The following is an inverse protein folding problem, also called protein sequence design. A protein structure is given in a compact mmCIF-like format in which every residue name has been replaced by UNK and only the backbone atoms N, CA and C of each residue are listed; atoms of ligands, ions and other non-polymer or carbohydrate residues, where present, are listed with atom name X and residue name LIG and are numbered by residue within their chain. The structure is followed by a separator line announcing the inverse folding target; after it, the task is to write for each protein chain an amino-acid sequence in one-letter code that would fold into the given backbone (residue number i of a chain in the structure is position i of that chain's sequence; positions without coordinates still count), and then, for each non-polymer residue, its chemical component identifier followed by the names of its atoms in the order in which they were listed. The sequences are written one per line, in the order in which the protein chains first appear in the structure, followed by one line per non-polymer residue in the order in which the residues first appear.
data_IF_839905969049
#
_entry.id   IF_839905969049
#
_cell.length_a   1.000
_cell.length_b   1.000
_cell.length_c   1.000
_cell.angle_alpha   90.00
_cell.angle_beta   90.00
_cell.angle_gamma   90.00
#
_symmetry.space_group_name_H-M   'P 1'
#
loop_
_entity.id
_entity.type
_entity.pdbx_description
1 polymer ?
#
# COMPACT_ATOMS: atom_id res chain seq x y z
N UNK A 1 10.11 -36.61 -0.48
CA UNK A 1 11.65 -35.25 -1.28
C UNK A 1 10.25 -34.90 -1.99
N UNK A 2 9.70 -33.52 -1.73
CA UNK A 2 8.79 -32.81 -2.28
C UNK A 2 9.74 -31.69 -3.16
N UNK A 3 9.34 -32.29 -4.77
CA UNK A 3 10.41 -31.57 -5.19
C UNK A 3 10.08 -29.54 -5.55
N UNK A 4 11.64 -29.11 -5.84
CA UNK A 4 11.29 -27.63 -5.38
C UNK A 4 10.16 -27.08 -6.45
N UNK A 5 10.52 -27.82 -7.46
CA UNK A 5 9.43 -27.14 -8.83
C UNK A 5 7.90 -27.14 -8.52
N UNK A 6 7.25 -27.73 -7.83
CA UNK A 6 5.62 -27.47 -7.22
C UNK A 6 5.27 -26.03 -6.29
N UNK A 7 6.39 -26.21 -5.30
CA UNK A 7 5.91 -24.86 -4.39
C UNK A 7 5.60 -23.59 -5.36
N UNK A 8 6.25 -23.12 -6.22
CA UNK A 8 6.26 -21.73 -6.47
C UNK A 8 5.48 -21.41 -7.71
N UNK A 9 4.76 -22.64 -8.19
CA UNK A 9 3.60 -22.48 -9.60
C UNK A 9 2.51 -21.47 -8.84
N UNK A 10 2.06 -21.46 -7.96
CA UNK A 10 1.56 -20.12 -7.53
C UNK A 10 1.66 -19.25 -7.12
N UNK A 11 3.03 -19.19 -6.63
CA UNK A 11 3.96 -17.51 -6.56
C UNK A 11 3.99 -16.96 -8.20
N UNK A 12 4.88 -17.68 -9.31
CA UNK A 12 4.53 -17.67 -10.58
C UNK A 12 3.38 -17.25 -11.23
N UNK A 13 2.08 -17.84 -10.85
CA UNK A 13 0.54 -17.32 -11.25
C UNK A 13 0.31 -15.48 -10.60
N UNK A 14 0.76 -15.59 -9.19
CA UNK A 14 0.93 -14.53 -8.50
C UNK A 14 0.87 -13.43 -8.68
N UNK A 15 2.60 -13.10 -8.99
CA UNK A 15 3.27 -12.38 -9.80
C UNK A 15 2.59 -12.47 -11.52
N UNK A 16 2.54 -12.91 -11.80
CA UNK A 16 2.40 -12.60 -13.45
C UNK A 16 0.70 -12.00 -13.70
N UNK A 17 -0.49 -12.28 -12.30
CA UNK A 17 -1.60 -11.94 -12.54
C UNK A 17 -1.40 -10.11 -11.64
N UNK A 18 -0.28 -10.27 -10.88
CA UNK A 18 0.16 -9.01 -10.43
C UNK A 18 0.09 -7.96 -11.64
N UNK A 19 1.38 -8.43 -12.37
CA UNK A 19 1.44 -7.32 -13.12
C UNK A 19 0.76 -7.28 -14.32
N UNK A 20 -0.10 -8.17 -14.77
CA UNK A 20 -1.09 -7.69 -15.91
C UNK A 20 -2.09 -7.01 -15.70
N UNK A 21 -2.66 -7.15 -14.04
CA UNK A 21 -3.70 -6.65 -13.87
C UNK A 21 -3.42 -5.03 -13.59
N UNK A 22 -2.55 -5.01 -13.21
CA UNK A 22 -2.01 -3.34 -12.53
C UNK A 22 -1.59 -2.86 -14.00
N UNK A 23 -1.31 -3.42 -14.83
CA UNK A 23 -1.20 -2.58 -16.05
C UNK A 23 -2.58 -2.49 -17.30
N UNK A 24 -3.18 -3.52 -17.08
CA UNK A 24 -4.28 -3.89 -18.20
C UNK A 24 -5.37 -3.78 -17.11
N UNK A 25 -5.68 -3.24 -15.91
CA UNK A 25 -7.31 -3.86 -15.08
C UNK A 25 -7.40 -5.43 -15.24
N UNK A 26 -8.78 -5.32 -14.64
CA UNK A 26 -9.52 -6.70 -14.79
C UNK A 26 -9.62 -7.22 -15.89
N UNK A 27 -10.64 -6.17 -16.62
CA UNK A 27 -11.55 -6.65 -17.76
C UNK A 27 -10.31 -6.79 -18.71
N UNK A 28 -9.52 -6.31 -18.64
CA UNK A 28 -8.60 -6.02 -19.96
C UNK A 28 -7.19 -7.10 -20.10
N UNK A 29 -7.20 -8.24 -18.73
CA UNK A 29 -6.71 -9.30 -18.71
C UNK A 29 -7.37 -10.75 -18.45
N UNK A 30 -6.80 -11.61 -19.35
CA UNK A 30 -7.42 -13.25 -19.68
C UNK A 30 -6.20 -14.04 -18.59
N UNK A 31 -6.96 -15.14 -18.41
CA UNK A 31 -6.51 -16.10 -17.87
C UNK A 31 -5.64 -16.66 -18.34
N UNK A 32 -5.73 -17.03 -19.65
CA UNK A 32 -4.23 -16.83 -21.27
C UNK A 32 -3.20 -16.23 -20.75
N UNK A 33 -3.25 -14.82 -20.68
CA UNK A 33 -2.03 -13.97 -20.75
C UNK A 33 -1.74 -14.61 -19.80
N UNK A 34 -1.86 -14.54 -18.03
CA UNK A 34 -1.34 -15.14 -17.17
C UNK A 34 -0.75 -16.46 -17.26
N UNK A 35 -1.70 -17.04 -17.69
CA UNK A 35 -1.07 -18.40 -17.98
C UNK A 35 0.70 -18.78 -18.94
N UNK A 36 0.60 -17.85 -19.91
CA UNK A 36 1.62 -17.46 -20.87
C UNK A 36 3.06 -16.70 -19.96
N UNK A 37 2.20 -15.83 -19.15
CA UNK A 37 3.33 -14.95 -18.44
C UNK A 37 3.98 -15.56 -17.48
N UNK A 38 2.89 -16.46 -16.85
CA UNK A 38 3.57 -17.17 -15.50
C UNK A 38 4.19 -18.73 -16.00
N UNK A 39 4.91 -18.83 -17.24
CA UNK A 39 4.79 -19.80 -17.74
C UNK A 39 4.15 -21.64 -16.91
N UNK A 40 3.24 -21.63 -17.25
CA UNK A 40 2.47 -22.70 -17.08
C UNK A 40 1.10 -22.49 -17.93
N UNK A 41 0.36 -24.27 -18.33
CA UNK A 41 -1.11 -23.86 -18.96
C UNK A 41 -1.97 -23.53 -18.16
N UNK A 42 -3.28 -23.06 -19.09
CA UNK A 42 -4.39 -22.54 -18.40
C UNK A 42 -4.85 -23.56 -17.76
N UNK A 43 -5.06 -24.99 -18.18
CA UNK A 43 -5.61 -25.81 -17.08
C UNK A 43 -4.81 -25.77 -15.61
N UNK A 44 -3.83 -25.77 -15.63
CA UNK A 44 -2.44 -25.30 -14.46
C UNK A 44 -3.68 -24.23 -13.75
N UNK A 45 -3.57 -22.82 -14.22
CA UNK A 45 -4.32 -21.89 -13.46
C UNK A 45 -5.61 -22.61 -12.90
N UNK A 46 -6.45 -23.22 -13.46
CA UNK A 46 -7.92 -23.46 -12.83
C UNK A 46 -8.20 -24.87 -12.13
N UNK A 47 -6.52 -25.48 -11.89
CA UNK A 47 -6.24 -26.09 -10.42
C UNK A 47 -6.26 -25.52 -9.54
N UNK A 48 -5.93 -24.00 -9.41
CA UNK A 48 -5.67 -23.20 -8.30
C UNK A 48 -6.47 -22.13 -7.58
N UNK A 49 -7.12 -21.79 -9.01
CA UNK A 49 -8.12 -21.08 -9.05
C UNK A 49 -9.52 -21.41 -10.05
N UNK A 50 -10.61 -21.39 -9.24
CA UNK A 50 -12.03 -21.60 -9.55
C UNK A 50 -12.10 -20.31 -10.70
N UNK A 51 -11.64 -19.23 -10.54
CA UNK A 51 -12.76 -17.83 -11.07
C UNK A 51 -11.39 -16.61 -11.33
N UNK A 52 -11.41 -16.11 -12.09
CA UNK A 52 -10.53 -15.00 -13.01
C UNK A 52 -10.20 -13.90 -11.57
N UNK A 53 -11.24 -14.09 -10.58
CA UNK A 53 -11.80 -13.26 -9.61
C UNK A 53 -10.49 -13.70 -8.34
N UNK A 54 -10.72 -14.48 -8.68
CA UNK A 54 -9.87 -15.57 -7.58
C UNK A 54 -8.43 -15.41 -7.25
N UNK A 55 -8.12 -15.32 -8.79
CA UNK A 55 -6.82 -14.53 -8.92
C UNK A 55 -6.37 -13.55 -8.49
N UNK A 56 -7.62 -12.54 -8.93
CA UNK A 56 -7.26 -11.20 -8.70
C UNK A 56 -7.16 -10.90 -7.39
N UNK A 57 -7.90 -11.54 -6.54
CA UNK A 57 -8.37 -10.93 -5.02
C UNK A 57 -7.08 -11.86 -4.25
N UNK A 58 -5.92 -12.61 -4.83
CA UNK A 58 -5.07 -13.28 -4.31
C UNK A 58 -3.82 -12.88 -4.63
N UNK A 59 -3.85 -12.14 -6.08
CA UNK A 59 -3.04 -11.02 -6.12
C UNK A 59 -2.53 -9.85 -5.03
N UNK A 60 -3.92 -9.48 -5.19
CA UNK A 60 -3.99 -8.10 -4.13
C UNK A 60 -3.51 -8.32 -2.99
N UNK A 61 -4.45 -9.77 -2.27
CA UNK A 61 -3.71 -10.02 -0.88
C UNK A 61 -2.10 -10.12 -0.74
N UNK A 62 -1.66 -10.78 -1.41
CA UNK A 62 -0.08 -11.18 -1.95
C UNK A 62 0.40 -9.56 -1.33
N UNK A 63 -0.23 -8.76 -2.09
CA UNK A 63 0.60 -7.18 -1.82
C UNK A 63 0.22 -6.89 -0.46
N UNK A 64 -1.04 -6.88 0.29
CA UNK A 64 -0.98 -6.55 1.66
C UNK A 64 0.41 -7.41 2.66
N UNK A 65 -0.01 -8.30 2.48
CA UNK A 65 1.47 -9.52 2.85
C UNK A 65 2.58 -9.02 3.02
N UNK A 66 3.16 -8.69 1.66
CA UNK A 66 4.02 -7.90 1.48
C UNK A 66 4.74 -6.57 2.87
N UNK A 67 3.47 -5.62 2.31
CA UNK A 67 3.59 -4.60 3.15
C UNK A 67 3.05 -4.48 4.72
N UNK A 68 2.08 -5.73 5.14
CA UNK A 68 2.01 -5.82 6.24
C UNK A 68 3.08 -6.22 7.53
N UNK A 69 4.00 -6.87 6.92
CA UNK A 69 5.33 -7.38 7.38
C UNK A 69 6.26 -5.90 7.81
N UNK A 70 6.46 -5.09 6.83
CA UNK A 70 6.53 -3.76 7.10
C UNK A 70 6.29 -2.99 8.11
N UNK A 71 4.79 -2.84 8.05
CA UNK A 71 3.91 -2.30 9.15
C UNK A 71 4.01 -2.51 10.41
N UNK A 72 3.82 -3.84 10.74
CA UNK A 72 4.39 -4.61 11.87
C UNK A 72 5.94 -3.88 12.68
N UNK A 73 6.80 -3.34 11.65
CA UNK A 73 8.11 -2.99 12.20
C UNK A 73 7.81 -1.49 12.87
N UNK A 74 6.87 -0.35 12.33
CA UNK A 74 6.02 0.51 12.89
C UNK A 74 5.83 0.41 14.70
N UNK A 75 4.42 -0.49 14.65
CA UNK A 75 3.94 -1.04 15.98
C UNK A 75 4.87 -0.78 16.75
N UNK A 76 6.46 -1.70 16.70
CA UNK A 76 7.15 -1.69 17.86
C UNK A 76 8.10 -0.06 17.73
N UNK A 77 8.08 0.62 16.69
CA UNK A 77 8.43 1.80 17.11
C UNK A 77 7.46 3.32 17.70
N UNK A 78 6.18 3.12 17.15
CA UNK A 78 5.07 3.77 18.19
C UNK A 78 5.06 4.21 19.47
N UNK A 79 5.53 3.07 20.32
CA UNK A 79 5.98 3.36 22.16
C UNK A 79 7.27 4.64 22.50
N UNK A 80 7.65 5.34 21.30
CA UNK A 80 8.54 6.48 20.80
C UNK A 80 7.21 7.77 20.95
N UNK A 81 6.74 8.72 22.08
CA UNK A 81 5.75 9.59 22.25
C UNK A 81 6.11 10.64 21.74
N UNK A 82 7.37 10.35 20.83
CA UNK A 82 7.69 11.73 19.76
C UNK A 82 7.45 11.82 18.55
N UNK A 83 6.49 13.16 18.45
CA UNK A 83 5.90 13.35 17.01
C UNK A 83 7.02 13.54 15.66
N UNK A 84 8.03 14.17 16.40
CA UNK A 84 9.78 14.09 15.36
C UNK A 84 9.87 12.84 14.89
N UNK A 85 9.95 11.90 16.10
CA UNK A 85 10.69 10.96 15.52
C UNK A 85 9.58 9.85 14.91
N UNK A 86 8.68 10.02 14.99
CA UNK A 86 7.37 8.97 15.18
C UNK A 86 7.15 9.34 13.19
N UNK A 87 6.72 10.67 12.86
CA UNK A 87 6.61 10.93 12.05
C UNK A 87 7.52 10.26 10.40
N UNK A 88 8.27 11.01 10.59
CA UNK A 88 9.69 10.11 9.87
C UNK A 88 9.29 8.81 9.56
N UNK A 89 9.78 8.05 10.49
CA UNK A 89 9.07 6.59 10.23
C UNK A 89 8.11 5.92 9.97
N UNK A 90 6.50 6.67 9.84
CA UNK A 90 5.66 6.57 9.43
C UNK A 90 5.91 7.11 7.61
N UNK A 91 6.19 8.08 7.62
CA UNK A 91 6.63 8.59 6.29
C UNK A 91 7.53 7.79 5.48
N UNK A 92 8.94 7.30 6.21
CA UNK A 92 9.75 6.70 5.23
C UNK A 92 8.57 5.04 4.95
N UNK A 93 8.49 4.51 5.55
CA UNK A 93 7.57 3.01 5.68
C UNK A 93 6.18 3.32 4.24
N UNK A 94 5.94 4.55 4.05
CA UNK A 94 4.61 4.59 3.43
C UNK A 94 5.21 5.46 1.92
N UNK A 95 6.94 5.86 2.21
CA UNK A 95 7.35 6.04 0.87
C UNK A 95 7.76 4.82 0.44
N UNK A 96 8.37 3.64 0.72
CA UNK A 96 8.61 2.50 0.50
C UNK A 96 7.56 1.67 -0.36
N UNK A 97 6.27 1.79 0.78
CA UNK A 97 4.94 1.41 -0.23
C UNK A 97 4.98 1.75 -1.22
N UNK A 98 4.92 3.35 -1.42
CA UNK A 98 4.94 4.11 -3.07
C UNK A 98 5.69 3.85 -3.67
N UNK A 99 7.44 2.85 -3.53
CA UNK A 99 8.57 3.51 -4.48
C UNK A 99 8.68 1.61 -4.71
N UNK A 100 8.29 0.91 -3.72
CA UNK A 100 8.62 -0.79 -4.24
C UNK A 100 7.35 -1.81 -4.26
N UNK A 101 5.72 -0.99 -3.85
CA UNK A 101 4.46 -1.51 -4.47
C UNK A 101 3.65 -0.95 -5.36
N UNK A 102 4.26 -0.19 -6.34
CA UNK A 102 3.51 0.21 -7.10
C UNK A 102 1.66 -0.32 -7.48
N UNK A 103 2.27 -1.76 -7.91
CA UNK A 103 1.40 -2.33 -8.09
C UNK A 103 0.40 -2.84 -7.33
N UNK A 104 0.72 -2.50 -5.88
CA UNK A 104 -0.39 -2.96 -4.83
C UNK A 104 -1.63 -1.76 -5.48
N UNK A 105 -0.90 -0.18 -5.43
CA UNK A 105 -1.96 1.35 -5.61
C UNK A 105 -2.89 0.88 -6.71
N UNK A 106 -1.95 0.45 -7.92
CA UNK A 106 -3.06 0.26 -9.13
C UNK A 106 -4.19 -0.94 -8.99
N UNK A 107 -3.42 -2.15 -8.48
CA UNK A 107 -4.50 -3.16 -7.86
C UNK A 107 -5.84 -2.46 -7.24
N UNK A 108 -5.65 -1.64 -6.22
CA UNK A 108 -6.69 -0.89 -4.92
C UNK A 108 -7.51 -0.17 -6.13
N UNK A 109 -6.81 0.41 -7.50
CA UNK A 109 -7.49 1.20 -7.87
C UNK A 109 -8.17 0.56 -8.75
N UNK A 110 -8.06 -0.56 -9.17
CA UNK A 110 -9.40 -1.48 -10.42
C UNK A 110 -9.87 -2.21 -9.31
N UNK A 111 -9.53 -2.54 -7.84
CA UNK A 111 -10.62 -3.28 -7.31
C UNK A 111 -12.18 -2.16 -6.95
N UNK A 112 -11.86 -0.86 -6.81
CA UNK A 112 -12.72 -0.35 -5.99
C UNK A 112 -13.43 0.46 -7.53
N UNK A 113 -12.69 0.69 -8.67
CA UNK A 113 -13.64 1.05 -9.80
C UNK A 113 -14.12 -0.30 -10.44
N UNK A 114 -13.50 -0.88 -10.42
CA UNK A 114 -14.40 -2.40 -11.86
C UNK A 114 -14.89 -3.54 -10.49
N UNK A 115 -14.45 -3.34 -9.41
CA UNK A 115 -14.80 -4.99 -8.50
C UNK A 115 -15.49 -4.91 -7.44
N UNK A 116 -16.48 -3.19 -7.12
CA UNK A 116 -16.75 -2.71 -5.98
C UNK A 116 -16.99 -3.78 -4.54
N UNK A 117 -17.85 -4.45 -5.07
CA UNK A 117 -18.33 -5.15 -3.49
C UNK A 117 -17.14 -6.30 -2.65
N UNK A 118 -16.18 -6.53 -3.60
CA UNK A 118 -15.28 -7.34 -2.32
C UNK A 118 -14.49 -6.46 -2.38
N UNK A 119 -13.78 -5.40 -2.72
CA UNK A 119 -12.79 -4.71 -2.59
C UNK A 119 -13.28 -4.21 -0.84
N UNK A 120 -14.08 -3.30 -0.27
CA UNK A 120 -14.84 -3.24 0.87
C UNK A 120 -14.49 -4.36 2.16
N UNK A 121 -14.62 -5.46 1.60
CA UNK A 121 -14.09 -6.22 2.84
C UNK A 121 -12.53 -6.40 2.89
N UNK A 122 -11.74 -6.36 1.80
CA UNK A 122 -10.53 -6.11 1.66
C UNK A 122 -9.63 -5.16 2.31
N UNK A 123 -10.44 -3.84 1.82
CA UNK A 123 -9.73 -2.85 2.66
C UNK A 123 -10.26 -2.67 4.15
N UNK A 124 -11.27 -3.45 4.75
CA UNK A 124 -11.56 -3.12 5.93
C UNK A 124 -10.54 -3.96 6.67
N UNK A 125 -10.32 -5.46 6.36
CA UNK A 125 -9.06 -6.14 6.83
C UNK A 125 -7.71 -6.05 6.77
N UNK A 126 -7.20 -5.36 5.83
CA UNK A 126 -6.24 -4.45 5.50
C UNK A 126 -5.88 -3.26 6.00
N UNK A 127 -6.37 -2.50 5.48
CA UNK A 127 -6.05 -0.69 5.76
C UNK A 127 -6.85 -0.43 7.20
N UNK A 128 -8.13 -0.77 7.88
CA UNK A 128 -8.64 -0.03 8.89
C UNK A 128 -7.59 -0.02 10.02
N UNK A 129 -7.31 -1.23 10.61
CA UNK A 129 -6.07 -1.59 11.28
C UNK A 129 -4.57 -0.44 11.53
N UNK A 130 -4.79 -0.83 10.47
CA UNK A 130 -3.71 0.39 10.07
C UNK A 130 -3.51 2.25 10.44
N UNK A 131 -5.04 2.55 9.92
CA UNK A 131 -5.42 3.82 9.70
C UNK A 131 -5.76 3.59 11.43
N UNK A 132 -6.71 2.70 12.31
CA UNK A 132 -6.86 3.07 13.78
C UNK A 132 -5.64 3.27 14.61
N UNK A 133 -4.30 2.50 14.16
CA UNK A 133 -3.20 2.89 14.52
C UNK A 133 -2.60 3.92 14.78
N UNK A 134 -2.56 4.64 13.24
CA UNK A 134 -2.22 6.04 13.12
C UNK A 134 -3.32 6.72 14.32
N UNK A 135 -4.53 6.75 14.09
CA UNK A 135 -5.44 7.69 14.44
C UNK A 135 -5.32 7.59 16.52
N UNK A 136 -5.06 6.45 16.71
CA UNK A 136 -4.87 5.95 18.61
C UNK A 136 -3.56 7.13 18.41
N UNK A 137 -2.51 6.93 17.76
CA UNK A 137 -1.77 7.67 18.22
C UNK A 137 -1.40 9.09 18.15
N UNK A 138 -2.11 9.58 16.92
CA UNK A 138 -2.47 11.15 16.92
C UNK A 138 -3.39 11.42 18.14
N UNK A 139 -4.66 10.64 18.04
CA UNK A 139 -5.57 10.92 19.56
C UNK A 139 -4.79 11.30 20.76
N UNK A 140 -3.57 10.04 21.05
CA UNK A 140 -2.91 10.32 22.35
C UNK A 140 -1.86 11.55 22.38
N UNK A 141 -1.38 11.90 21.17
CA UNK A 141 -0.39 13.43 21.23
C UNK A 141 -1.09 14.49 21.02
N UNK A 142 -2.45 14.23 20.76
CA UNK A 142 -3.31 15.44 20.64
C UNK A 142 -3.99 16.03 22.46
N UNK A 143 -4.64 14.50 23.60
CA UNK A 143 -4.58 14.81 24.31
C UNK A 143 -3.36 15.65 25.61
N UNK A 144 -2.29 14.64 25.21
CA UNK A 144 -0.76 15.60 25.72
C UNK A 144 -0.50 16.91 25.31
N UNK A 145 -1.32 17.56 24.49
CA UNK A 145 -0.98 18.82 24.05
C UNK A 145 0.22 19.03 23.29
N UNK A 146 0.74 17.58 22.49
CA UNK A 146 2.28 17.76 21.97
C UNK A 146 1.66 17.94 20.21
N UNK A 147 0.52 17.75 19.71
CA UNK A 147 -0.21 17.50 18.36
C UNK A 147 -1.38 18.46 18.55
N UNK A 148 -1.33 19.03 17.36
CA UNK A 148 -2.55 20.15 17.33
C UNK A 148 -3.79 19.46 17.11
N UNK A 149 -5.34 20.47 17.80
CA UNK A 149 -6.27 18.97 18.10
C UNK A 149 -6.87 19.42 16.49
N UNK A 150 -6.54 18.20 15.96
CA UNK A 150 -7.38 18.00 14.57
C UNK A 150 -7.78 16.34 14.88
N UNK A 151 -8.76 16.41 13.36
CA UNK A 151 -9.29 15.04 13.71
C UNK A 151 -8.65 13.92 13.30
N UNK A 152 -8.11 13.08 13.78
CA UNK A 152 -7.37 12.13 14.14
C UNK A 152 -7.42 11.26 12.93
N UNK A 153 -8.46 10.56 12.26
CA UNK A 153 -9.10 9.84 11.05
C UNK A 153 -8.37 10.66 9.94
N UNK A 154 -9.00 11.68 9.72
CA UNK A 154 -8.83 12.76 8.66
C UNK A 154 -7.02 12.95 8.28
N UNK A 155 -6.76 12.88 9.29
CA UNK A 155 -5.36 13.28 9.46
C UNK A 155 -4.27 12.14 8.80
N UNK A 156 -4.58 11.11 9.74
CA UNK A 156 -3.95 9.64 9.22
C UNK A 156 -4.22 9.21 7.69
N UNK A 157 -5.37 9.50 7.26
CA UNK A 157 -6.19 9.23 6.18
C UNK A 157 -5.29 9.93 4.77
N UNK A 158 -5.03 11.46 5.26
CA UNK A 158 -4.35 12.43 4.72
C UNK A 158 -2.64 12.22 4.42
N UNK A 159 -2.05 11.91 5.18
CA UNK A 159 -0.95 11.65 5.53
C UNK A 159 -0.65 10.51 4.42
N UNK A 160 -1.82 9.52 4.75
CA UNK A 160 -1.03 7.96 3.64
C UNK A 160 -1.58 7.98 2.36
N UNK A 161 -2.69 9.10 1.29
CA UNK A 161 -3.06 9.90 0.70
C UNK A 161 -2.14 10.53 -0.03
N UNK A 162 -1.10 11.66 0.71
CA UNK A 162 -0.50 12.45 -0.09
C UNK A 162 0.75 11.81 -0.21
N UNK A 163 1.38 10.48 0.59
CA UNK A 163 2.67 10.03 1.02
C UNK A 163 2.50 8.93 -0.39
N UNK A 164 0.94 8.36 -0.44
CA UNK A 164 1.41 7.04 -1.44
C UNK A 164 0.63 7.06 -3.03
N UNK A 165 0.13 7.93 -2.54
CA UNK A 165 -0.60 8.07 -4.26
C UNK A 165 -0.38 9.13 -5.10
N UNK A 166 -0.03 10.49 -4.21
CA UNK A 166 0.74 11.55 -5.15
C UNK A 166 1.97 11.50 -5.99
N UNK A 167 2.90 10.33 -5.12
CA UNK A 167 4.16 9.91 -6.89
C UNK A 167 3.62 9.16 -7.98
N UNK A 168 2.51 8.45 -8.15
CA UNK A 168 1.60 8.11 -9.17
C UNK A 168 0.92 9.27 -9.59
N UNK A 169 0.24 10.37 -8.72
CA UNK A 169 -0.46 11.60 -9.60
C UNK A 169 0.64 12.34 -10.70
N UNK A 170 1.97 12.63 -9.72
CA UNK A 170 3.20 13.56 -10.05
C UNK A 170 3.41 12.58 -11.76
N UNK A 171 3.22 11.58 -11.79
CA UNK A 171 3.87 11.28 -13.29
C UNK A 171 2.79 11.37 -14.19
N UNK A 172 1.78 11.28 -14.03
CA UNK A 172 0.61 11.76 -14.93
C UNK A 172 0.52 13.28 -15.23
N UNK A 173 0.58 14.21 -14.02
CA UNK A 173 0.78 15.69 -14.32
C UNK A 173 2.13 16.39 -15.02
N UNK A 174 2.86 15.79 -14.70
CA UNK A 174 4.16 16.71 -14.55
C UNK A 174 5.17 16.20 -15.33
N UNK A 175 5.24 15.48 -16.18
CA UNK A 175 6.61 14.26 -16.57
C UNK A 175 7.55 14.28 -16.01
N UNK A 176 8.05 15.57 -14.96
CA UNK A 176 9.15 16.30 -14.22
C UNK A 176 8.60 16.53 -12.68
N UNK A 177 7.48 15.86 -12.77
CA UNK A 177 7.22 16.89 -10.80
C UNK A 177 7.65 16.58 -9.53
N UNK A 178 6.99 16.30 -8.69
CA UNK A 178 7.76 15.43 -7.15
C UNK A 178 8.74 14.28 -7.66
N UNK A 179 8.96 13.99 -8.80
CA UNK A 179 9.29 12.73 -9.15
C UNK A 179 10.71 12.74 -9.30
N UNK A 180 11.32 13.69 -8.89
CA UNK A 180 12.82 14.11 -9.27
C UNK A 180 13.48 13.47 -7.77
N UNK A 181 12.76 13.92 -6.42
CA UNK A 181 13.67 13.61 -5.15
C UNK A 181 13.53 12.53 -4.92
N UNK A 182 15.16 12.26 -4.75
CA UNK A 182 15.36 10.45 -4.20
C UNK A 182 14.30 10.59 -2.58
N UNK A 183 14.40 8.79 -2.68
CA UNK A 183 13.34 8.12 -1.20
C UNK A 183 13.64 9.23 -0.11
N UNK A 184 14.92 9.56 0.19
CA UNK A 184 15.31 10.09 1.52
C UNK A 184 15.19 11.75 1.35
N UNK A 185 15.08 12.40 0.13
CA UNK A 185 14.51 13.86 0.34
C UNK A 185 12.70 13.82 0.25
N UNK A 186 12.18 13.24 0.23
CA UNK A 186 10.81 12.85 -0.39
C UNK A 186 10.54 12.70 1.53
N UNK A 187 11.65 11.54 1.85
CA UNK A 187 10.95 11.35 3.69
C UNK A 187 10.92 12.49 4.15
N UNK A 188 12.60 13.52 4.23
CA UNK A 188 12.31 14.32 4.82
C UNK A 188 11.50 15.75 4.54
N UNK A 189 11.24 15.89 3.25
CA UNK A 189 10.20 17.26 2.79
C UNK A 189 8.44 16.44 3.47
N UNK A 190 8.45 15.51 2.91
CA UNK A 190 6.91 15.08 3.95
C UNK A 190 6.98 15.13 5.32
N UNK A 191 8.12 14.88 6.33
CA UNK A 191 8.52 14.80 7.29
C UNK A 191 8.38 16.66 7.80
N UNK A 192 8.91 17.37 7.05
CA UNK A 192 8.88 18.52 7.39
C UNK A 192 7.08 18.98 7.62
N UNK A 193 7.16 18.78 6.04
CA UNK A 193 5.51 19.68 6.24
C UNK A 193 4.66 18.88 6.97
N UNK A 194 4.76 17.33 7.29
CA UNK A 194 3.40 17.18 8.45
C UNK A 194 3.89 17.54 9.97
N UNK A 195 5.41 17.89 10.17
CA UNK A 195 5.25 18.29 11.71
C UNK A 195 5.14 19.24 11.61
N UNK A 196 5.14 20.41 10.81
CA UNK A 196 4.82 21.63 10.72
C UNK A 196 3.46 22.05 10.57
N UNK A 197 2.36 21.04 10.16
CA UNK A 197 1.04 20.72 10.23
C UNK A 197 0.48 20.59 11.73
N UNK A 198 1.24 19.14 11.92
CA UNK A 198 1.05 18.81 13.14
C UNK A 198 1.57 19.09 14.80
N UNK A 199 2.87 19.88 14.49
CA UNK A 199 2.88 20.25 16.19
C UNK A 199 2.69 21.95 16.43
N UNK A 200 2.27 22.07 17.22
CA UNK A 200 2.33 23.81 17.64
C UNK A 200 3.73 24.44 17.74
N UNK A 201 3.58 25.30 17.31
CA UNK A 201 4.80 26.41 17.20
C UNK A 201 5.41 26.51 18.45
N UNK A 202 6.37 26.36 18.83
CA UNK A 202 6.85 27.35 20.56
C UNK A 202 6.36 28.17 20.34
N UNK A 203 5.91 28.94 21.61
CA UNK A 203 5.08 30.05 21.95
C UNK A 203 5.96 30.99 21.87
#
# INVERSE_FOLDING_TARGET
MLTPRTSDVHGRIIRAATALFSRQGFHGTSTREIARLAEVSEVTIFRYFEHKDDIFWSALHSCFESIRTRLESLDRSAKRDNPEIMLPQLIGVLVDIATYSPEMIRLMAVALLELRGKAEDLCRENLTPLFAAISAYLSKNIESGTVRNLNPAIVAAAIALTVVVQPELSKLIDGNGLSHLGSRETIDEYSSFWLNVLVPSAP
#
